data_IF_659984751477
#
_entry.id   IF_659984751477
#
_cell.length_a   1.000
_cell.length_b   1.000
_cell.length_c   1.000
_cell.angle_alpha   90.00
_cell.angle_beta   90.00
_cell.angle_gamma   90.00
#
_symmetry.space_group_name_H-M   'P 1'
#
loop_
_entity.id
_entity.type
_entity.pdbx_description
1 polymer ?
#
# COMPACT_ATOMS: atom_id res chain seq x y z
N UNK A 1 -53.00 68.80 -18.21
CA UNK A 1 -52.47 68.01 -19.34
C UNK A 1 -50.97 67.27 -18.89
N UNK A 2 -51.39 66.26 -17.82
CA UNK A 2 -50.33 65.50 -16.71
C UNK A 2 -50.77 64.07 -16.62
N UNK A 3 -52.18 63.55 -17.05
CA UNK A 3 -52.65 62.86 -16.20
C UNK A 3 -52.11 61.53 -17.15
N UNK A 4 -51.41 60.82 -18.33
CA UNK A 4 -51.00 60.30 -19.67
C UNK A 4 -49.71 59.66 -19.49
N UNK A 5 -49.34 60.10 -18.74
CA UNK A 5 -47.43 59.69 -18.64
C UNK A 5 -47.56 58.77 -17.42
N UNK A 6 -48.11 58.54 -16.28
CA UNK A 6 -47.85 57.48 -14.86
C UNK A 6 -47.29 56.18 -15.11
N UNK A 7 -48.42 55.04 -16.11
CA UNK A 7 -48.43 53.77 -15.80
C UNK A 7 -47.29 53.64 -16.73
N UNK A 8 -46.71 54.08 -17.84
CA UNK A 8 -45.50 53.23 -18.35
C UNK A 8 -44.07 53.67 -17.68
N UNK A 9 -44.09 54.44 -16.73
CA UNK A 9 -42.61 54.58 -15.99
C UNK A 9 -42.85 53.41 -14.78
N UNK A 10 -44.20 53.34 -14.26
CA UNK A 10 -43.88 52.12 -13.73
C UNK A 10 -43.97 50.99 -13.89
N UNK A 11 -44.58 50.46 -15.23
CA UNK A 11 -43.74 48.93 -16.02
C UNK A 11 -42.22 48.83 -16.11
N UNK A 12 -42.07 50.02 -16.43
CA UNK A 12 -40.58 50.41 -16.80
C UNK A 12 -39.77 49.77 -16.10
N UNK A 13 -40.15 50.45 -14.36
CA UNK A 13 -39.42 50.39 -13.29
C UNK A 13 -39.34 48.86 -12.50
N UNK A 14 -40.82 48.35 -12.72
CA UNK A 14 -41.05 46.60 -12.45
C UNK A 14 -40.27 45.65 -13.56
N UNK A 15 -40.44 46.10 -14.62
CA UNK A 15 -39.44 44.92 -15.53
C UNK A 15 -37.88 45.44 -15.26
N UNK A 16 -37.24 46.31 -14.63
CA UNK A 16 -35.61 47.20 -14.52
C UNK A 16 -35.33 46.27 -13.33
N UNK A 17 -36.19 46.11 -11.94
CA UNK A 17 -36.04 45.89 -10.79
C UNK A 17 -36.33 43.92 -11.12
N UNK A 18 -36.79 43.28 -11.56
CA UNK A 18 -36.80 41.89 -12.04
C UNK A 18 -35.67 41.42 -12.86
N UNK A 19 -35.11 42.71 -14.08
CA UNK A 19 -33.80 41.83 -14.50
C UNK A 19 -32.90 42.26 -13.51
N UNK A 20 -32.69 42.76 -12.42
CA UNK A 20 -31.77 43.30 -11.51
C UNK A 20 -31.65 41.96 -10.48
N UNK A 21 -32.49 41.63 -10.33
CA UNK A 21 -32.84 40.21 -9.31
C UNK A 21 -32.67 39.16 -9.86
N UNK A 22 -32.65 38.77 -11.36
CA UNK A 22 -32.37 37.93 -12.46
C UNK A 22 -30.67 37.60 -12.37
N UNK A 23 -30.22 39.15 -12.68
CA UNK A 23 -29.04 39.05 -12.57
C UNK A 23 -27.76 38.78 -11.48
N UNK A 24 -28.54 39.13 -10.53
CA UNK A 24 -27.87 38.94 -8.93
C UNK A 24 -28.70 37.68 -8.55
N UNK A 25 -29.03 36.73 -9.22
CA UNK A 25 -29.31 35.14 -9.31
C UNK A 25 -28.00 34.75 -10.13
N UNK A 26 -27.79 34.86 -10.75
CA UNK A 26 -27.00 34.59 -11.89
C UNK A 26 -25.75 34.69 -11.26
N UNK A 27 -25.58 36.08 -10.09
CA UNK A 27 -23.53 36.49 -10.46
C UNK A 27 -23.55 35.35 -8.72
N UNK A 28 -24.77 35.33 -7.96
CA UNK A 28 -24.87 34.27 -6.97
C UNK A 28 -24.39 33.12 -7.20
N UNK A 29 -24.80 32.47 -8.38
CA UNK A 29 -24.65 31.10 -8.66
C UNK A 29 -23.60 30.79 -9.48
N UNK A 30 -22.70 31.74 -9.99
CA UNK A 30 -21.43 31.55 -10.72
C UNK A 30 -20.13 31.75 -9.18
N UNK A 31 -21.03 32.60 -8.24
CA UNK A 31 -19.89 32.82 -7.17
C UNK A 31 -20.06 31.53 -6.27
N UNK A 32 -20.83 30.89 -6.35
CA UNK A 32 -21.05 29.29 -5.70
C UNK A 32 -20.37 28.38 -6.55
N UNK A 33 -20.41 28.25 -7.86
CA UNK A 33 -19.53 27.44 -8.64
C UNK A 33 -18.38 27.27 -8.63
N UNK A 34 -18.06 28.82 -8.80
CA UNK A 34 -16.63 28.64 -8.57
C UNK A 34 -15.77 28.70 -6.93
N UNK A 35 -16.51 29.04 -5.91
CA UNK A 35 -15.94 28.22 -4.88
C UNK A 35 -16.84 26.64 -4.39
N UNK A 36 -17.59 26.19 -4.91
CA UNK A 36 -17.38 24.65 -5.28
C UNK A 36 -16.24 23.96 -6.17
N UNK A 37 -16.06 24.71 -6.87
CA UNK A 37 -14.42 24.41 -7.75
C UNK A 37 -13.64 24.34 -7.10
N UNK A 38 -13.25 25.32 -6.10
CA UNK A 38 -11.82 25.57 -5.59
C UNK A 38 -12.11 24.69 -4.63
N UNK A 39 -13.03 24.25 -3.42
CA UNK A 39 -13.06 23.17 -2.62
C UNK A 39 -12.71 21.92 -3.33
N UNK A 40 -13.39 21.39 -4.03
CA UNK A 40 -13.28 20.07 -4.98
C UNK A 40 -11.87 19.53 -5.61
N UNK A 41 -11.25 20.49 -6.08
CA UNK A 41 -9.82 20.83 -6.04
C UNK A 41 -8.95 20.55 -5.28
N UNK A 42 -9.15 21.44 -4.01
CA UNK A 42 -8.37 21.16 -2.70
C UNK A 42 -8.40 20.07 -2.08
N UNK A 43 -9.63 19.40 -2.54
CA UNK A 43 -10.03 17.40 -1.56
C UNK A 43 -9.05 16.83 -2.53
N UNK A 44 -9.00 17.49 -4.42
CA UNK A 44 -8.60 16.74 -4.99
C UNK A 44 -6.58 16.16 -4.38
N UNK A 45 -6.64 18.01 -4.34
CA UNK A 45 -5.13 17.76 -3.43
C UNK A 45 -4.62 17.07 -2.89
N UNK A 46 -5.39 17.46 -1.83
CA UNK A 46 -5.66 16.34 -0.54
C UNK A 46 -5.54 14.96 -0.46
N UNK A 47 -6.27 14.13 -1.64
CA UNK A 47 -6.18 12.77 -1.53
C UNK A 47 -5.13 12.62 -2.66
N UNK A 48 -4.69 13.14 -3.79
CA UNK A 48 -3.78 13.00 -4.23
C UNK A 48 -2.14 13.31 -3.13
N UNK A 49 -2.30 13.62 -2.45
CA UNK A 49 -0.97 14.31 -1.42
C UNK A 49 -1.21 12.80 -0.48
N UNK A 50 -2.30 12.03 0.09
CA UNK A 50 -2.65 11.22 0.94
C UNK A 50 -2.50 9.85 0.19
N UNK A 51 -2.24 9.86 -0.69
CA UNK A 51 -1.64 8.78 -2.10
C UNK A 51 -0.41 8.84 -2.36
N UNK A 52 -0.03 10.37 -2.56
CA UNK A 52 1.21 10.25 -2.66
C UNK A 52 2.33 9.71 -1.34
N UNK A 53 1.55 9.92 -0.17
CA UNK A 53 2.24 9.98 1.19
C UNK A 53 2.08 8.03 1.11
N UNK A 54 1.02 7.58 0.84
CA UNK A 54 0.93 6.27 0.62
C UNK A 54 1.48 5.17 0.02
N UNK A 55 1.51 6.01 -1.02
CA UNK A 55 2.45 5.08 -2.34
C UNK A 55 3.93 5.67 -1.88
N UNK A 56 4.38 6.36 -1.12
CA UNK A 56 5.98 6.67 -0.92
C UNK A 56 6.21 5.76 0.89
N UNK A 57 5.02 6.00 1.55
CA UNK A 57 5.34 4.53 2.95
C UNK A 57 5.58 3.42 2.38
N UNK A 58 4.61 2.50 1.33
CA UNK A 58 4.38 1.54 0.43
C UNK A 58 5.73 1.13 -0.37
N UNK A 59 6.10 2.27 -1.41
CA UNK A 59 7.49 2.09 -1.82
C UNK A 59 8.68 2.19 -0.57
N UNK A 60 8.81 2.61 0.46
CA UNK A 60 9.80 2.23 1.52
C UNK A 60 9.38 1.51 1.92
N UNK A 61 8.85 0.44 2.05
CA UNK A 61 8.33 -0.95 2.82
C UNK A 61 9.06 -1.72 1.82
N UNK A 62 8.89 -1.31 0.40
CA UNK A 62 9.46 -3.03 -0.71
C UNK A 62 10.76 -2.34 -0.79
N UNK A 63 11.33 -0.92 -0.85
CA UNK A 63 12.58 -0.77 -0.87
C UNK A 63 13.35 -1.55 0.14
N UNK A 64 13.55 -1.55 1.29
CA UNK A 64 13.79 -1.96 2.25
C UNK A 64 14.00 -3.44 2.28
N UNK A 65 12.81 -4.17 1.48
CA UNK A 65 13.19 -5.53 1.34
C UNK A 65 13.87 -6.25 0.01
N UNK A 66 13.47 -5.26 -0.61
CA UNK A 66 14.51 -5.36 -2.01
C UNK A 66 16.09 -5.46 -2.08
N UNK A 67 16.13 -4.43 -1.50
CA UNK A 67 17.87 -4.01 -1.14
C UNK A 67 18.24 -5.25 0.09
N UNK A 68 17.74 -6.14 1.05
CA UNK A 68 18.49 -6.94 1.06
C UNK A 68 18.59 -8.53 0.51
N UNK A 69 17.20 -8.49 -0.49
CA UNK A 69 17.16 -9.89 -1.25
C UNK A 69 18.56 -9.34 -2.57
N UNK A 70 18.14 -8.07 -2.92
CA UNK A 70 19.36 -7.85 -3.89
C UNK A 70 20.74 -8.45 -3.38
N UNK A 71 21.22 -7.88 -1.65
CA UNK A 71 22.81 -8.19 -1.29
C UNK A 71 22.81 -9.84 -1.39
N UNK A 72 21.93 -10.91 -0.51
CA UNK A 72 21.67 -12.02 -0.82
C UNK A 72 21.93 -12.69 -1.91
N UNK A 73 21.18 -12.49 -2.88
CA UNK A 73 21.74 -12.41 -4.71
C UNK A 73 22.79 -12.65 -4.89
N UNK A 74 23.82 -11.23 -4.43
CA UNK A 74 25.42 -11.29 -4.67
C UNK A 74 26.20 -12.08 -3.90
N UNK A 75 25.74 -12.41 -2.68
CA UNK A 75 25.94 -13.43 -2.16
C UNK A 75 26.07 -14.91 -2.92
N UNK A 76 25.11 -15.12 -4.02
CA UNK A 76 24.74 -16.21 -4.22
C UNK A 76 25.44 -16.36 -5.33
N UNK A 77 25.48 -15.46 -5.94
CA UNK A 77 26.31 -14.99 -7.49
C UNK A 77 28.04 -15.53 -7.38
N UNK A 78 28.36 -14.65 -6.20
CA UNK A 78 29.98 -14.93 -5.69
C UNK A 78 30.18 -16.56 -5.05
N UNK A 79 29.38 -17.06 -4.24
CA UNK A 79 29.50 -18.42 -4.39
C UNK A 79 29.69 -19.64 -5.70
N UNK A 80 28.41 -18.80 -6.54
CA UNK A 80 28.35 -19.67 -8.00
C UNK A 80 29.65 -19.93 -8.64
N UNK A 81 30.52 -18.79 -8.69
CA UNK A 81 31.94 -18.19 -9.19
C UNK A 81 31.53 -18.31 -10.61
N UNK A 82 32.73 -18.80 -11.45
CA UNK A 82 32.14 -19.12 -13.19
C UNK A 82 31.48 -19.43 -13.35
N UNK A 83 30.70 -21.32 -12.51
CA UNK A 83 30.12 -21.69 -13.75
C UNK A 83 28.68 -21.04 -13.78
N UNK A 84 27.91 -21.76 -14.84
CA UNK A 84 26.78 -20.82 -15.63
C UNK A 84 25.55 -20.80 -14.42
N UNK A 85 24.85 -20.40 -14.59
CA UNK A 85 23.35 -20.08 -14.14
C UNK A 85 22.81 -21.82 -14.40
N UNK A 86 22.80 -22.29 -15.28
CA UNK A 86 21.98 -23.76 -15.92
C UNK A 86 23.23 -24.54 -15.12
N UNK A 87 24.02 -24.44 -15.01
CA UNK A 87 25.47 -25.76 -14.16
C UNK A 87 24.89 -25.55 -12.57
N UNK A 88 24.73 -24.20 -12.01
CA UNK A 88 24.51 -24.60 -10.87
C UNK A 88 23.20 -24.77 -10.44
N UNK A 89 22.29 -24.39 -11.15
CA UNK A 89 21.11 -24.89 -11.31
C UNK A 89 20.59 -26.40 -10.99
N UNK A 90 21.41 -27.22 -12.33
CA UNK A 90 21.65 -28.72 -12.56
C UNK A 90 22.33 -29.19 -10.90
N UNK A 91 23.21 -29.01 -10.12
CA UNK A 91 23.74 -28.77 -8.77
C UNK A 91 22.70 -28.74 -7.38
N UNK A 92 21.83 -28.08 -7.89
CA UNK A 92 20.71 -27.29 -6.97
C UNK A 92 19.19 -28.26 -6.82
N UNK A 93 19.70 -28.92 -7.91
CA UNK A 93 17.83 -28.99 -8.46
C UNK A 93 16.67 -28.78 -8.80
N UNK A 94 17.28 -27.09 -9.19
CA UNK A 94 16.05 -26.30 -9.15
C UNK A 94 16.08 -25.57 -10.74
N UNK A 95 15.16 -25.06 -10.84
CA UNK A 95 15.16 -24.35 -11.86
C UNK A 95 16.02 -23.45 -12.24
N UNK A 96 16.90 -23.09 -13.52
CA UNK A 96 17.72 -21.49 -13.94
C UNK A 96 16.74 -20.66 -13.98
N UNK A 97 15.74 -20.54 -14.43
CA UNK A 97 14.64 -19.20 -13.70
C UNK A 97 14.98 -18.94 -12.63
N UNK A 98 14.79 -19.69 -11.79
CA UNK A 98 15.08 -19.65 -9.99
C UNK A 98 16.10 -19.13 -9.62
N UNK A 99 17.53 -19.34 -10.27
CA UNK A 99 18.58 -18.86 -9.76
C UNK A 99 18.63 -17.51 -10.12
N UNK A 100 18.52 -17.32 -11.89
CA UNK A 100 18.18 -15.62 -11.95
C UNK A 100 16.83 -14.76 -11.05
N UNK A 101 16.25 -15.17 -10.84
CA UNK A 101 15.21 -14.61 -10.06
C UNK A 101 16.06 -14.40 -8.49
N UNK A 102 17.16 -15.54 -7.26
CA UNK A 102 17.67 -15.24 -6.29
C UNK A 102 18.98 -14.25 -6.79
N UNK A 103 19.59 -14.50 -7.81
CA UNK A 103 21.06 -13.39 -7.62
C UNK A 103 20.39 -11.81 -8.46
N UNK A 104 19.15 -11.88 -8.48
CA UNK A 104 18.56 -9.90 -9.32
C UNK A 104 17.98 -10.08 -8.09
N UNK A 105 17.79 -10.61 -6.61
CA UNK A 105 17.28 -9.60 -5.53
C UNK A 105 15.06 -10.18 -5.89
N UNK A 106 14.87 -10.89 -6.99
CA UNK A 106 13.45 -10.87 -6.85
C UNK A 106 12.49 -12.08 -5.98
N UNK A 107 13.65 -12.99 -6.23
CA UNK A 107 12.39 -13.85 -5.18
C UNK A 107 13.72 -14.42 -3.89
N UNK A 108 12.90 -14.64 -3.20
CA UNK A 108 13.90 -15.71 -1.70
C UNK A 108 13.94 -16.70 -1.76
N UNK A 109 15.16 -17.51 -1.56
CA UNK A 109 15.20 -19.29 -1.45
C UNK A 109 14.53 -20.16 -0.92
N UNK A 110 13.88 -20.68 -0.98
CA UNK A 110 13.62 -21.64 -0.30
C UNK A 110 14.16 -22.67 0.88
N UNK A 111 14.02 -22.53 2.25
CA UNK A 111 14.85 -22.72 3.29
C UNK A 111 16.03 -23.75 2.49
N UNK A 112 15.37 -25.31 2.51
CA UNK A 112 16.11 -26.24 1.76
C UNK A 112 17.39 -25.96 0.30
N UNK A 113 16.97 -25.02 -0.14
CA UNK A 113 18.24 -24.58 -0.91
C UNK A 113 19.00 -23.54 -0.62
N UNK A 114 18.45 -22.49 0.53
CA UNK A 114 19.12 -21.50 1.11
C UNK A 114 20.39 -22.54 2.25
N UNK A 115 20.19 -23.68 2.37
CA UNK A 115 20.50 -24.51 2.89
C UNK A 115 22.00 -25.41 2.08
N UNK A 116 21.55 -25.62 1.01
CA UNK A 116 22.59 -26.27 -0.09
C UNK A 116 23.72 -25.56 -0.68
N UNK A 117 22.71 -23.75 -0.76
CA UNK A 117 23.75 -23.12 -1.42
C UNK A 117 25.15 -22.83 -0.43
N UNK A 118 24.45 -22.53 0.85
CA UNK A 118 25.24 -22.18 2.19
C UNK A 118 26.19 -23.55 2.20
N UNK A 119 25.87 -25.19 1.76
CA UNK A 119 27.13 -25.95 2.20
C UNK A 119 28.01 -26.03 0.68
N UNK A 120 27.63 -25.70 -0.31
CA UNK A 120 28.25 -25.13 -1.69
C UNK A 120 29.27 -24.15 -1.38
N UNK A 121 29.00 -22.86 -0.86
CA UNK A 121 29.44 -21.80 -0.53
C UNK A 121 30.45 -22.23 1.03
N UNK A 122 30.49 -23.33 1.52
CA UNK A 122 31.56 -23.91 3.07
C UNK A 122 30.95 -22.60 4.13
N UNK A 123 30.16 -21.80 3.91
CA UNK A 123 29.54 -20.94 4.77
C UNK A 123 28.22 -21.81 5.62
N UNK A 124 27.86 -20.86 6.85
CA UNK A 124 26.88 -20.78 7.98
C UNK A 124 25.34 -19.93 7.39
N UNK A 125 24.28 -20.60 7.04
CA UNK A 125 23.26 -19.92 6.52
C UNK A 125 22.95 -18.17 7.18
N UNK A 126 23.26 -18.39 8.33
CA UNK A 126 23.55 -17.51 9.41
C UNK A 126 24.50 -16.21 8.40
N UNK A 127 25.83 -16.48 7.89
CA UNK A 127 26.56 -15.36 7.41
C UNK A 127 25.98 -15.31 6.02
N UNK A 128 25.52 -15.90 5.38
CA UNK A 128 24.81 -15.63 4.02
C UNK A 128 23.50 -15.02 4.17
N UNK A 129 22.68 -14.63 5.75
CA UNK A 129 21.63 -14.35 5.69
C UNK A 129 22.03 -12.63 6.33
N UNK A 130 23.43 -12.78 6.78
CA UNK A 130 24.03 -11.74 7.97
C UNK A 130 24.21 -10.32 7.16
N UNK A 131 23.18 -9.05 7.53
CA UNK A 131 22.83 -7.68 7.39
C UNK A 131 24.68 -7.25 7.56
N UNK A 132 24.96 -7.01 6.30
CA UNK A 132 26.68 -6.69 6.56
C UNK A 132 26.89 -5.39 7.42
N UNK A 133 25.90 -4.74 8.11
CA UNK A 133 26.09 -3.63 8.94
C UNK A 133 26.29 -4.05 10.69
N UNK A 134 26.60 -4.99 10.59
CA UNK A 134 27.45 -5.56 11.88
C UNK A 134 28.90 -6.44 11.70
N UNK A 135 30.03 -5.39 10.96
CA UNK A 135 31.23 -5.61 11.56
C UNK A 135 31.21 -4.97 13.03
N UNK A 136 31.95 -6.00 13.68
CA UNK A 136 32.14 -5.88 15.24
C UNK A 136 31.13 -6.18 16.17
N UNK A 137 30.67 -6.89 16.09
CA UNK A 137 30.79 -8.17 17.68
C UNK A 137 30.45 -9.42 17.94
N UNK A 138 31.41 -10.78 18.03
CA UNK A 138 31.12 -11.67 18.71
C UNK A 138 32.34 -12.77 18.26
N UNK A 139 33.14 -12.26 18.62
CA UNK A 139 34.08 -12.72 18.88
C UNK A 139 33.71 -14.12 19.84
N UNK A 140 34.06 -15.72 19.43
CA UNK A 140 33.98 -17.00 20.16
C UNK A 140 33.10 -17.45 20.99
N UNK A 141 32.38 -17.94 20.35
CA UNK A 141 31.42 -19.35 20.87
C UNK A 141 32.53 -20.26 20.71
N UNK A 142 33.10 -20.14 21.86
CA UNK A 142 34.05 -21.50 22.39
C UNK A 142 32.98 -21.98 23.46
N UNK A 143 31.96 -23.25 23.26
CA UNK A 143 31.77 -24.10 24.03
C UNK A 143 32.33 -24.48 26.04
N UNK A 144 31.81 -23.82 26.67
CA UNK A 144 32.53 -24.92 27.82
C UNK A 144 31.38 -25.09 28.57
N UNK A 145 31.17 -26.35 29.13
CA UNK A 145 30.44 -27.04 29.64
C UNK A 145 29.01 -26.71 31.00
N UNK A 146 28.26 -26.50 31.37
CA UNK A 146 27.13 -26.83 32.42
C UNK A 146 28.12 -26.88 34.21
N UNK A 147 27.96 -26.07 34.52
CA UNK A 147 28.10 -26.23 36.13
C UNK A 147 27.26 -25.30 36.98
N UNK A 148 26.17 -25.75 37.68
CA UNK A 148 25.68 -25.46 38.74
C UNK A 148 25.90 -23.94 40.16
N UNK A 149 24.94 -23.00 39.80
CA UNK A 149 25.51 -22.18 40.89
C UNK A 149 24.67 -20.98 41.20
N UNK A 150 23.27 -21.17 42.46
CA UNK A 150 22.65 -19.86 43.02
C UNK A 150 22.85 -18.86 42.67
N UNK A 151 21.25 -17.65 42.70
CA UNK A 151 21.41 -16.68 43.06
C UNK A 151 21.96 -15.28 42.76
N UNK A 152 21.08 -14.27 42.27
CA UNK A 152 20.42 -13.64 43.20
C UNK A 152 19.24 -12.63 42.59
N UNK A 153 18.21 -12.27 42.96
CA UNK A 153 17.19 -11.28 42.61
C UNK A 153 17.39 -9.86 42.50
N UNK A 154 17.03 -9.35 41.56
CA UNK A 154 17.25 -7.82 41.67
C UNK A 154 16.91 -6.83 40.13
N UNK A 155 16.00 -7.21 39.75
CA UNK A 155 15.93 -6.38 38.09
C UNK A 155 14.54 -6.74 37.49
N UNK A 156 14.26 -7.59 37.96
CA UNK A 156 12.76 -8.23 36.98
C UNK A 156 11.82 -7.30 37.06
N UNK A 157 11.61 -6.22 37.95
CA UNK A 157 10.10 -5.55 38.11
C UNK A 157 10.11 -5.06 36.77
N UNK A 158 11.55 -4.29 36.67
CA UNK A 158 11.32 -3.11 35.52
C UNK A 158 11.14 -3.76 34.07
N UNK A 159 11.74 -4.77 33.93
CA UNK A 159 11.58 -5.80 32.33
C UNK A 159 10.21 -6.29 32.34
N UNK A 160 9.05 -6.95 33.23
CA UNK A 160 7.89 -7.40 33.26
C UNK A 160 7.31 -6.27 32.60
N UNK A 161 7.38 -5.08 33.47
CA UNK A 161 6.58 -3.80 33.55
C UNK A 161 6.60 -3.52 32.17
N UNK A 162 7.68 -3.11 31.30
CA UNK A 162 7.84 -3.07 29.78
C UNK A 162 7.76 -4.35 28.53
N UNK A 163 7.68 -5.45 29.05
CA UNK A 163 6.88 -6.96 28.51
C UNK A 163 5.46 -6.12 28.49
N UNK A 164 4.55 -5.76 29.63
CA UNK A 164 3.49 -5.64 29.38
C UNK A 164 2.66 -4.56 28.50
N UNK A 165 3.75 -3.28 28.97
CA UNK A 165 3.78 -2.08 28.05
C UNK A 165 3.74 -2.06 26.39
N UNK A 166 4.91 -3.24 25.76
CA UNK A 166 5.08 -3.27 25.04
C UNK A 166 3.83 -4.79 24.05
N UNK A 167 3.09 -5.51 24.97
CA UNK A 167 2.30 -6.25 24.69
C UNK A 167 0.55 -5.32 24.00
N UNK A 168 0.48 -4.49 25.03
CA UNK A 168 -0.37 -3.96 24.97
C UNK A 168 -0.28 -2.79 23.39
N UNK A 169 1.05 -2.16 22.88
CA UNK A 169 0.69 -1.39 22.00
C UNK A 169 1.11 -2.32 20.77
N UNK A 170 1.32 -3.77 20.72
CA UNK A 170 0.78 -4.60 20.09
C UNK A 170 -0.31 -5.33 19.85
N UNK A 171 -0.97 -5.14 20.63
CA UNK A 171 -2.26 -5.25 20.43
C UNK A 171 -3.39 -4.00 19.94
N UNK A 172 -3.01 -2.65 20.08
CA UNK A 172 -3.47 -1.50 19.52
C UNK A 172 -3.42 -1.81 17.95
N UNK A 173 -2.22 -2.36 17.88
CA UNK A 173 -1.98 -2.05 16.39
C UNK A 173 -3.19 -3.55 15.31
N UNK A 174 -2.84 -4.50 16.13
CA UNK A 174 -4.22 -5.38 15.76
C UNK A 174 -5.25 -4.91 15.65
N UNK A 175 -5.76 -4.08 16.30
CA UNK A 175 -7.34 -4.06 16.65
C UNK A 175 -7.83 -3.20 15.66
N UNK A 176 -6.52 -1.99 15.40
CA UNK A 176 -6.26 -0.89 14.13
C UNK A 176 -6.34 -1.68 12.85
N UNK A 177 -5.74 -2.64 12.94
CA UNK A 177 -5.25 -3.59 11.57
C UNK A 177 -7.22 -4.33 11.01
N UNK A 178 -7.79 -4.68 12.22
CA UNK A 178 -9.27 -5.19 12.32
C UNK A 178 -9.98 -4.84 11.65
N UNK A 179 -10.01 -3.37 11.99
CA UNK A 179 -10.76 -2.21 12.21
C UNK A 179 -10.79 -1.25 10.50
N UNK A 180 -9.70 -1.41 9.98
CA UNK A 180 -9.13 -1.23 8.77
C UNK A 180 -9.84 -2.26 8.22
N UNK A 181 -9.33 -3.21 7.62
CA UNK A 181 -9.94 -4.51 7.42
C UNK A 181 -11.60 -4.81 7.39
N UNK A 182 -11.94 -4.88 8.70
CA UNK A 182 -13.72 -4.42 8.25
C UNK A 182 -14.51 -3.15 7.58
N UNK A 183 -13.53 -2.18 7.55
CA UNK A 183 -13.80 -1.07 6.45
C UNK A 183 -13.50 -1.41 5.28
N UNK A 184 -12.81 -1.41 4.73
CA UNK A 184 -12.52 -2.23 3.68
C UNK A 184 -13.38 -3.25 3.01
N UNK A 185 -13.63 -3.77 3.58
CA UNK A 185 -14.59 -4.91 3.28
C UNK A 185 -16.18 -4.82 3.21
N UNK A 186 -16.65 -3.86 4.07
CA UNK A 186 -17.95 -3.09 4.27
C UNK A 186 -17.85 -2.30 2.86
N UNK A 187 -16.67 -1.46 2.30
CA UNK A 187 -16.49 -0.56 0.89
C UNK A 187 -16.60 -1.47 0.11
N UNK A 188 -16.14 -2.49 0.01
CA UNK A 188 -16.27 -3.84 -1.16
C UNK A 188 -17.22 -4.31 -1.48
N UNK A 189 -18.57 -4.40 0.09
CA UNK A 189 -19.72 -4.90 0.01
C UNK A 189 -20.60 -3.89 -1.08
N UNK A 190 -20.70 -2.91 -0.51
CA UNK A 190 -20.66 -1.28 -1.21
C UNK A 190 -20.94 -1.35 -2.50
N UNK A 191 -19.66 -1.48 -3.11
CA UNK A 191 -19.40 -1.44 -4.26
C UNK A 191 -20.10 -2.86 -4.81
N UNK A 192 -20.01 -4.02 -4.64
CA UNK A 192 -20.62 -4.95 -5.04
C UNK A 192 -22.44 -5.28 -4.92
N UNK A 193 -22.51 -4.10 -5.04
CA UNK A 193 -24.20 -4.43 -5.45
C UNK A 193 -24.45 -5.25 -6.16
N UNK A 194 -25.03 -6.29 -5.44
CA UNK A 194 -25.25 -7.47 -6.80
C UNK A 194 -27.13 -6.80 -7.66
N UNK A 195 -27.40 -5.95 -7.06
CA UNK A 195 -28.72 -5.28 -7.99
C UNK A 195 -28.42 -4.35 -9.19
N UNK A 196 -27.57 -3.99 -8.88
CA UNK A 196 -26.82 -2.91 -9.60
C UNK A 196 -26.00 -3.79 -10.89
N UNK A 197 -25.49 -4.74 -10.78
CA UNK A 197 -24.86 -5.55 -11.64
C UNK A 197 -25.59 -6.61 -12.24
N UNK A 198 -27.03 -7.13 -11.86
CA UNK A 198 -28.20 -7.88 -12.19
C UNK A 198 -28.45 -6.90 -13.59
N UNK A 199 -28.54 -5.61 -13.03
CA UNK A 199 -29.35 -4.48 -14.00
C UNK A 199 -28.40 -4.42 -15.28
N UNK A 200 -27.05 -4.38 -14.55
CA UNK A 200 -26.22 -3.83 -16.11
C UNK A 200 -26.13 -5.11 -17.09
N UNK A 201 -26.31 -6.33 -16.42
CA UNK A 201 -26.61 -7.52 -16.72
C UNK A 201 -27.81 -7.56 -17.68
N UNK A 202 -28.72 -7.36 -17.64
CA UNK A 202 -30.30 -7.10 -18.00
C UNK A 202 -30.32 -6.46 -19.11
N UNK A 203 -29.65 -5.19 -18.94
CA UNK A 203 -29.46 -3.81 -20.07
C UNK A 203 -28.82 -4.79 -21.25
N UNK A 204 -27.29 -5.15 -20.81
CA UNK A 204 -26.63 -5.92 -22.02
C UNK A 204 -27.45 -7.16 -22.68
N UNK A 205 -27.98 -7.93 -22.29
CA UNK A 205 -29.20 -9.12 -23.06
C UNK A 205 -30.28 -8.38 -23.71
N UNK A 206 -30.57 -7.23 -23.25
CA UNK A 206 -31.95 -6.53 -23.83
C UNK A 206 -30.56 -6.08 -25.25
N UNK A 207 -29.88 -5.15 -24.95
CA UNK A 207 -29.02 -4.44 -26.31
C UNK A 207 -28.46 -5.85 -27.61
N UNK A 208 -28.16 -6.68 -26.80
CA UNK A 208 -27.57 -7.68 -28.08
C UNK A 208 -28.99 -8.10 -28.88
N UNK A 209 -30.21 -8.65 -27.92
CA UNK A 209 -31.36 -8.89 -28.93
C UNK A 209 -31.82 -8.15 -29.48
N UNK A 210 -31.50 -6.90 -29.44
CA UNK A 210 -32.16 -6.09 -30.09
C UNK A 210 -31.13 -5.88 -31.36
N UNK A 211 -29.68 -6.61 -32.21
CA UNK A 211 -28.33 -6.65 -32.63
C UNK A 211 -28.94 -7.60 -33.82
N UNK A 212 -29.48 -8.45 -33.25
CA UNK A 212 -29.98 -9.40 -34.41
C UNK A 212 -30.97 -8.91 -35.59
N UNK A 213 -30.55 -8.68 -36.72
CA UNK A 213 -31.39 -8.62 -38.02
C UNK A 213 -31.54 -9.73 -38.07
N UNK A 214 -33.31 -9.77 -38.88
CA UNK A 214 -33.44 -10.71 -39.47
C UNK A 214 -32.74 -11.03 -40.85
N UNK A 215 -32.31 -12.37 -40.74
CA UNK A 215 -32.04 -13.25 -41.87
C UNK A 215 -33.02 -12.99 -43.44
#
# INVERSE_FOLDING_TARGET
MICSFLPDCLCQISIATTYLAVLTLIIKAMQYLLFFCSRVNSVIWYCNLVIKFVKHKLFFLEYSLMAELLKLGKKIRSIRGSRTQQEFARILEISQGSIAKYENGLAMPRASTLFQIAKLGEISVETLLKRADLACSSSKSTRPRISDGNSANGSTGNLENLIVSLKEISDLDYELGKLVANLVKAFLKTAKNPDLEKKRRDVAKKAIKTLDFPS
#
